data_IF_499268778939
#
_entry.id   IF_499268778939
#
_cell.length_a   1.000
_cell.length_b   1.000
_cell.length_c   1.000
_cell.angle_alpha   90.00
_cell.angle_beta   90.00
_cell.angle_gamma   90.00
#
_symmetry.space_group_name_H-M   'P 1'
#
loop_
_entity.id
_entity.type
_entity.pdbx_description
1 polymer ?
#
# COMPACT_ATOMS: atom_id res chain seq x y z
N UNK A 1 10.77 4.91 -10.70
CA UNK A 1 10.27 6.09 -10.45
C UNK A 1 11.30 7.34 -9.25
N UNK A 2 11.54 6.48 -8.43
CA UNK A 2 12.08 7.40 -7.43
C UNK A 2 14.05 7.90 -7.97
N UNK A 3 14.20 6.98 -8.61
CA UNK A 3 15.35 7.86 -8.97
C UNK A 3 15.99 8.59 -9.95
N UNK A 4 14.91 8.70 -11.01
CA UNK A 4 14.17 10.24 -11.94
C UNK A 4 14.37 10.99 -11.36
N UNK A 5 13.10 10.58 -10.01
CA UNK A 5 12.79 11.90 -8.88
C UNK A 5 14.11 12.48 -8.41
N UNK A 6 15.04 11.72 -7.95
CA UNK A 6 16.40 12.01 -7.04
C UNK A 6 17.18 12.66 -7.74
N UNK A 7 17.42 11.93 -9.06
CA UNK A 7 18.46 12.76 -9.85
C UNK A 7 17.83 13.63 -10.75
N UNK A 8 16.72 14.49 -10.94
CA UNK A 8 15.91 15.66 -10.92
C UNK A 8 16.26 16.68 -9.64
N UNK A 9 15.63 16.24 -8.53
CA UNK A 9 16.06 16.87 -7.50
C UNK A 9 17.51 17.94 -7.38
N UNK A 10 18.27 16.31 -7.43
CA UNK A 10 19.71 16.98 -7.82
C UNK A 10 20.75 17.86 -8.39
N UNK A 11 19.82 18.02 -9.42
CA UNK A 11 20.04 19.04 -10.77
C UNK A 11 19.71 20.15 -10.26
N UNK A 12 18.48 20.34 -9.66
CA UNK A 12 17.62 21.59 -8.98
C UNK A 12 18.33 22.15 -8.00
N UNK A 13 19.23 21.25 -7.03
CA UNK A 13 20.01 22.07 -6.10
C UNK A 13 21.66 22.20 -6.39
N UNK A 14 21.74 21.20 -7.95
CA UNK A 14 22.86 22.43 -8.52
C UNK A 14 23.07 23.40 -8.80
N UNK A 15 22.10 23.88 -9.56
CA UNK A 15 21.52 25.06 -10.24
C UNK A 15 21.38 26.08 -8.67
N UNK A 16 20.94 25.94 -7.97
CA UNK A 16 20.39 26.84 -7.03
C UNK A 16 21.74 27.17 -6.18
N UNK A 17 22.53 26.15 -6.50
CA UNK A 17 24.27 26.21 -5.64
C UNK A 17 24.81 27.22 -6.42
N UNK A 18 25.07 27.49 -7.69
CA UNK A 18 25.38 27.94 -9.10
C UNK A 18 24.92 29.19 -8.72
N UNK A 19 23.32 29.01 -8.68
CA UNK A 19 22.89 30.81 -8.81
C UNK A 19 23.22 31.33 -7.05
N UNK A 20 23.24 31.20 -6.17
CA UNK A 20 24.02 31.34 -5.09
C UNK A 20 25.22 31.88 -4.84
N UNK A 21 25.86 30.58 -5.75
CA UNK A 21 27.50 31.43 -5.79
C UNK A 21 27.70 32.99 -6.61
N UNK A 22 26.64 32.60 -7.85
CA UNK A 22 27.14 33.99 -8.52
C UNK A 22 26.38 35.23 -8.11
N UNK A 23 25.38 34.91 -7.10
CA UNK A 23 24.98 35.99 -6.25
C UNK A 23 25.83 36.90 -5.44
N UNK A 24 26.60 35.51 -4.89
CA UNK A 24 27.30 36.15 -3.96
C UNK A 24 28.89 36.56 -4.65
N UNK A 25 29.37 36.52 -6.10
CA UNK A 25 30.00 37.05 -6.48
C UNK A 25 29.73 38.17 -6.71
N UNK A 26 28.70 38.34 -7.57
CA UNK A 26 28.01 39.53 -7.68
C UNK A 26 27.88 40.79 -6.38
N UNK A 27 27.60 40.08 -5.29
CA UNK A 27 27.56 40.94 -4.18
C UNK A 27 28.89 41.90 -3.23
N UNK A 28 30.10 40.97 -3.89
CA UNK A 28 31.03 40.92 -3.35
C UNK A 28 31.81 42.40 -4.32
N UNK A 29 31.60 42.01 -5.78
CA UNK A 29 31.79 42.92 -6.85
C UNK A 29 31.40 44.56 -6.72
N UNK A 30 29.75 44.20 -6.04
CA UNK A 30 28.89 45.55 -5.93
C UNK A 30 29.72 46.45 -4.50
N UNK A 31 30.01 45.70 -3.51
CA UNK A 31 31.10 45.67 -2.51
C UNK A 31 32.36 46.49 -2.56
N UNK A 32 33.25 46.75 -3.73
CA UNK A 32 34.26 46.43 -4.32
C UNK A 32 34.19 48.45 -4.88
N UNK A 33 33.27 48.16 -6.11
CA UNK A 33 32.96 49.02 -6.46
C UNK A 33 32.45 49.99 -5.56
N UNK A 34 31.40 50.23 -4.57
CA UNK A 34 31.13 51.39 -3.54
C UNK A 34 32.12 51.82 -2.82
N UNK A 35 33.33 50.80 -2.52
CA UNK A 35 34.42 51.08 -1.88
C UNK A 35 35.49 51.49 -1.89
N UNK A 36 35.61 51.83 -4.01
CA UNK A 36 36.33 52.29 -4.53
C UNK A 36 36.09 53.66 -5.18
N UNK A 37 35.10 53.60 -5.50
CA UNK A 37 33.70 54.87 -5.65
C UNK A 37 34.41 55.84 -4.57
N UNK A 38 33.82 55.44 -2.86
CA UNK A 38 34.02 56.02 -2.09
C UNK A 38 35.72 56.79 -2.01
N UNK A 39 36.61 55.80 -2.33
CA UNK A 39 37.82 56.09 -2.20
C UNK A 39 38.83 57.18 -3.51
N UNK A 40 37.72 57.53 -4.49
CA UNK A 40 37.87 58.57 -5.79
C UNK A 40 38.78 57.35 -6.74
N UNK A 41 38.95 56.32 -6.42
CA UNK A 41 39.87 55.16 -7.44
C UNK A 41 38.84 55.44 -8.61
N UNK A 42 39.66 54.99 -10.07
CA UNK A 42 38.66 54.75 -11.13
C UNK A 42 38.42 53.20 -10.95
N UNK A 43 37.15 53.49 -11.31
CA UNK A 43 36.65 52.00 -11.59
C UNK A 43 36.40 51.60 -13.16
N UNK A 44 36.18 50.58 -13.62
CA UNK A 44 36.01 50.17 -15.03
C UNK A 44 34.90 49.89 -15.05
N UNK A 45 33.75 50.58 -15.84
CA UNK A 45 32.29 50.39 -16.46
C UNK A 45 32.09 48.76 -16.77
N UNK A 46 32.83 47.87 -17.30
CA UNK A 46 32.86 46.79 -17.43
C UNK A 46 32.68 46.15 -16.12
N UNK A 47 33.49 46.65 -15.28
CA UNK A 47 32.82 45.65 -14.00
C UNK A 47 31.57 45.65 -13.25
N UNK A 48 31.06 46.67 -13.47
CA UNK A 48 29.87 47.25 -12.90
C UNK A 48 28.66 46.55 -13.78
N UNK A 49 28.93 46.42 -14.95
CA UNK A 49 28.04 45.70 -16.35
C UNK A 49 27.88 44.33 -15.78
N UNK A 50 28.84 43.49 -15.56
CA UNK A 50 29.44 42.34 -15.13
C UNK A 50 28.55 41.85 -13.98
N UNK A 51 28.95 42.58 -12.87
CA UNK A 51 28.18 42.63 -11.50
C UNK A 51 26.88 42.79 -11.87
N UNK A 52 26.09 43.69 -12.56
CA UNK A 52 24.57 43.72 -12.47
C UNK A 52 24.31 42.19 -13.13
N UNK A 53 25.61 41.70 -14.50
CA UNK A 53 24.34 40.18 -14.80
C UNK A 53 24.74 39.80 -14.13
N UNK A 54 25.58 39.35 -13.76
CA UNK A 54 25.57 37.98 -12.66
C UNK A 54 24.52 38.38 -11.55
N UNK A 55 24.36 39.20 -10.71
CA UNK A 55 23.00 39.52 -10.03
C UNK A 55 22.14 39.34 -10.45
N UNK A 56 21.65 39.51 -11.84
CA UNK A 56 20.16 38.90 -12.47
C UNK A 56 20.55 37.35 -12.90
N UNK A 57 21.82 37.27 -12.98
CA UNK A 57 21.53 35.40 -13.27
C UNK A 57 21.30 34.74 -12.08
N UNK A 58 22.31 35.78 -10.79
CA UNK A 58 22.18 34.85 -9.45
C UNK A 58 20.98 34.60 -9.20
N UNK A 59 20.24 35.87 -9.20
CA UNK A 59 18.40 36.07 -8.75
C UNK A 59 17.79 35.24 -9.38
N UNK A 60 17.61 35.22 -10.90
CA UNK A 60 17.15 34.12 -11.66
C UNK A 60 17.28 33.00 -10.77
N UNK A 61 18.52 32.37 -11.05
CA UNK A 61 18.90 31.28 -10.38
C UNK A 61 18.68 30.27 -8.86
N UNK A 62 18.52 31.28 -7.91
CA UNK A 62 19.17 31.18 -6.76
C UNK A 62 17.59 31.46 -6.06
N UNK A 63 17.09 32.93 -6.31
CA UNK A 63 16.13 33.25 -5.88
C UNK A 63 14.57 33.29 -6.17
N UNK A 64 14.76 32.92 -7.49
CA UNK A 64 13.27 32.19 -8.04
C UNK A 64 12.89 30.80 -7.73
N UNK A 65 13.63 30.04 -8.03
CA UNK A 65 13.43 28.71 -7.29
C UNK A 65 13.11 28.55 -5.86
N UNK A 66 13.93 28.84 -5.40
CA UNK A 66 14.23 29.16 -3.48
C UNK A 66 12.46 29.97 -3.38
N UNK A 67 12.43 30.66 -3.72
CA UNK A 67 10.80 31.74 -3.48
C UNK A 67 9.65 30.74 -3.78
N UNK A 68 9.65 29.88 -5.04
CA UNK A 68 8.89 28.93 -5.95
C UNK A 68 8.45 28.10 -4.72
N UNK A 69 10.03 26.71 -4.50
CA UNK A 69 9.49 25.82 -3.27
C UNK A 69 9.00 26.30 -2.05
N UNK A 70 9.17 27.62 -1.36
CA UNK A 70 8.27 27.86 -0.19
C UNK A 70 7.28 28.11 -0.60
N UNK A 71 6.98 28.99 -1.70
CA UNK A 71 5.35 29.29 -2.14
C UNK A 71 4.40 28.24 -1.81
N UNK A 72 5.04 27.48 -2.92
CA UNK A 72 4.64 25.97 -3.05
C UNK A 72 3.86 25.05 -2.10
N UNK A 73 4.93 25.16 -1.24
CA UNK A 73 4.67 23.96 -0.05
C UNK A 73 3.68 24.83 1.11
N UNK A 74 3.72 26.12 1.27
CA UNK A 74 2.87 27.21 1.96
C UNK A 74 1.26 26.69 1.20
N UNK A 75 1.26 26.68 0.13
CA UNK A 75 0.43 26.73 -0.58
C UNK A 75 -0.50 25.13 -0.36
N UNK A 76 0.43 23.96 -0.44
CA UNK A 76 0.26 23.13 -0.18
C UNK A 76 -0.56 22.85 0.80
N UNK A 77 0.30 23.22 2.35
CA UNK A 77 -0.35 23.37 3.56
C UNK A 77 -1.72 24.05 3.62
N UNK A 78 -1.57 24.89 3.29
CA UNK A 78 -3.43 26.14 3.20
C UNK A 78 -4.40 25.12 2.24
N UNK A 79 -3.92 23.88 1.10
CA UNK A 79 -4.94 23.31 0.88
C UNK A 79 -5.41 22.48 1.54
N UNK A 80 -3.97 21.71 1.98
CA UNK A 80 -4.63 20.61 3.06
C UNK A 80 -5.18 20.84 4.12
N UNK A 81 -5.13 21.98 4.54
CA UNK A 81 -5.78 22.17 5.51
C UNK A 81 -7.37 22.85 5.41
N UNK A 82 -7.75 23.51 4.15
CA UNK A 82 -9.21 23.95 3.44
C UNK A 82 -9.71 22.50 3.18
N UNK A 83 -9.12 21.43 2.63
CA UNK A 83 -9.80 19.89 2.71
C UNK A 83 -10.23 19.27 4.11
N UNK A 84 -8.86 19.60 5.00
CA UNK A 84 -9.39 18.73 6.25
C UNK A 84 -11.00 19.48 6.76
N UNK A 85 -10.77 21.06 6.45
CA UNK A 85 -11.52 22.06 7.02
C UNK A 85 -12.89 21.73 6.12
N UNK A 86 -13.52 21.21 5.06
CA UNK A 86 -14.36 21.23 4.31
C UNK A 86 -14.73 19.82 4.86
N UNK A 87 -14.50 18.90 5.35
CA UNK A 87 -15.07 17.62 5.54
C UNK A 87 -15.64 17.56 6.93
N UNK A 88 -17.52 17.29 6.56
CA UNK A 88 -18.25 17.43 8.12
C UNK A 88 -17.58 16.78 9.04
N UNK A 89 -17.43 15.22 8.90
CA UNK A 89 -17.24 14.18 10.00
C UNK A 89 -15.97 13.96 10.22
N UNK A 90 -15.07 14.88 11.06
CA UNK A 90 -13.98 14.87 11.60
C UNK A 90 -14.13 13.97 12.99
N UNK A 91 -13.16 12.58 12.80
CA UNK A 91 -12.80 12.14 14.24
C UNK A 91 -11.27 12.58 14.68
N UNK A 92 -11.25 12.51 16.00
CA UNK A 92 -9.42 12.78 16.15
C UNK A 92 -9.61 11.33 17.10
N UNK A 93 -8.56 10.63 17.37
CA UNK A 93 -8.50 9.76 18.24
C UNK A 93 -7.15 10.21 19.37
N UNK A 94 -7.38 9.29 20.72
CA UNK A 94 -6.90 9.97 21.71
C UNK A 94 -5.03 10.21 21.35
N UNK A 95 -4.54 10.87 21.96
CA UNK A 95 -3.48 11.53 21.74
C UNK A 95 -2.05 10.38 22.39
N UNK A 96 -2.77 9.30 22.67
CA UNK A 96 -1.78 8.12 23.31
C UNK A 96 -1.47 6.91 22.33
N UNK A 97 -2.66 7.01 20.81
CA UNK A 97 -2.86 5.50 20.09
C UNK A 97 -1.28 5.72 19.36
N UNK A 98 -0.71 4.75 19.49
CA UNK A 98 0.35 5.00 18.30
C UNK A 98 -0.43 4.80 17.21
N UNK A 99 0.31 5.71 16.18
CA UNK A 99 -0.33 6.21 14.25
C UNK A 99 -0.61 5.25 13.76
N UNK A 100 0.21 3.98 13.93
CA UNK A 100 -0.08 2.63 13.43
C UNK A 100 -0.51 1.64 14.10
N UNK A 101 -1.76 1.52 14.71
CA UNK A 101 -2.52 0.79 15.26
C UNK A 101 -3.62 1.48 16.00
N UNK A 102 -4.35 1.85 15.18
CA UNK A 102 -5.92 2.60 15.46
C UNK A 102 -7.25 1.02 15.63
N UNK A 103 -6.79 0.24 16.75
CA UNK A 103 -7.98 -0.58 17.02
C UNK A 103 -9.37 -0.08 16.69
N UNK A 104 -9.75 0.91 17.11
CA UNK A 104 -10.82 0.86 17.41
C UNK A 104 -11.48 2.87 17.55
N UNK A 105 -12.56 3.50 16.86
CA UNK A 105 -12.71 4.89 17.02
C UNK A 105 -14.29 5.43 16.97
N UNK A 106 -15.06 6.35 17.43
CA UNK A 106 -16.53 6.35 17.21
C UNK A 106 -16.34 7.33 16.22
N UNK A 107 -17.32 6.40 15.53
CA UNK A 107 -18.12 7.29 13.94
C UNK A 107 -19.10 7.27 13.93
N UNK A 108 -19.57 8.37 13.86
CA UNK A 108 -21.50 8.87 13.60
C UNK A 108 -22.64 7.88 14.60
N UNK A 109 -21.52 8.03 16.00
CA UNK A 109 -22.51 7.23 17.12
C UNK A 109 -22.35 5.79 17.26
N UNK A 110 -21.46 4.98 16.77
CA UNK A 110 -21.51 3.68 16.12
C UNK A 110 -19.51 3.55 16.82
N UNK A 111 -19.42 2.41 18.09
CA UNK A 111 -17.90 1.90 18.02
C UNK A 111 -17.57 1.26 16.85
N UNK A 112 -16.74 1.51 16.09
CA UNK A 112 -16.37 1.14 15.12
C UNK A 112 -14.84 0.55 15.51
N UNK A 113 -14.63 -1.23 15.55
CA UNK A 113 -13.53 -1.79 15.64
C UNK A 113 -12.95 -2.74 14.73
N UNK A 114 -11.94 -2.89 14.73
CA UNK A 114 -10.98 -3.48 13.17
C UNK A 114 -11.35 -5.05 13.20
N UNK A 115 -11.77 -4.82 11.93
CA UNK A 115 -11.69 -5.79 10.74
C UNK A 115 -10.65 -6.49 10.00
N UNK A 116 -10.06 -8.02 10.56
CA UNK A 116 -8.70 -8.66 9.74
C UNK A 116 -9.38 -9.47 8.31
N UNK A 117 -10.48 -10.40 8.85
CA UNK A 117 -10.56 -11.02 7.87
C UNK A 117 -10.98 -10.68 6.42
N UNK A 118 -11.39 -9.41 6.52
CA UNK A 118 -11.93 -8.70 5.44
C UNK A 118 -11.12 -7.96 4.50
N UNK A 119 -10.92 -8.29 2.91
CA UNK A 119 -10.28 -7.39 2.34
C UNK A 119 -11.07 -6.63 1.10
N UNK A 120 -10.13 -5.45 0.87
CA UNK A 120 -10.61 -4.83 -0.10
C UNK A 120 -9.36 -4.42 -1.68
N UNK A 121 -9.68 -4.79 -2.46
CA UNK A 121 -8.98 -4.59 -3.44
C UNK A 121 -8.74 -3.49 -4.29
N UNK A 122 -10.10 -2.61 -4.07
CA UNK A 122 -9.51 -1.32 -4.48
C UNK A 122 -10.24 -0.60 -4.29
N UNK A 123 -9.71 0.22 -2.96
CA UNK A 123 -10.17 2.06 -2.18
C UNK A 123 -10.54 2.95 -2.93
N UNK A 124 -9.49 3.13 -4.06
CA UNK A 124 -9.34 4.41 -5.06
C UNK A 124 -11.14 4.71 -5.09
N UNK A 125 -11.81 3.88 -5.54
CA UNK A 125 -13.54 4.98 -6.49
C UNK A 125 -13.99 4.90 -5.44
N UNK A 126 -14.36 4.73 -3.66
CA UNK A 126 -14.77 4.68 -2.60
C UNK A 126 -15.15 6.02 -2.45
N UNK A 127 -16.53 6.11 -1.95
CA UNK A 127 -16.73 7.66 -2.16
C UNK A 127 -16.30 8.05 0.18
N UNK A 128 -16.46 9.45 0.09
CA UNK A 128 -15.84 9.86 1.23
C UNK A 128 -17.14 9.73 2.49
N UNK A 129 -16.88 9.38 3.78
CA UNK A 129 -18.20 9.64 4.62
C UNK A 129 -18.04 10.61 5.26
N UNK A 130 -15.90 10.34 5.65
CA UNK A 130 -15.90 11.38 7.24
C UNK A 130 -14.46 11.47 6.68
N UNK A 131 -13.29 11.65 8.33
CA UNK A 131 -12.04 11.61 8.54
C UNK A 131 -11.37 11.27 9.66
N UNK A 132 -10.62 10.37 9.71
CA UNK A 132 -9.58 9.71 10.86
C UNK A 132 -8.50 10.88 10.76
N UNK A 133 -8.20 11.74 11.20
CA UNK A 133 -7.15 13.00 11.63
C UNK A 133 -6.41 12.53 12.24
N UNK A 134 -5.07 12.84 11.66
CA UNK A 134 -3.84 12.48 12.28
C UNK A 134 -3.08 13.39 12.43
N UNK A 135 -2.38 14.18 13.66
CA UNK A 135 -1.95 15.22 13.52
C UNK A 135 -2.56 16.59 13.06
N UNK A 136 -1.96 17.24 12.62
CA UNK A 136 -2.79 18.54 12.04
C UNK A 136 -3.37 19.05 10.99
N UNK A 137 -2.96 17.93 10.04
CA UNK A 137 -3.04 18.27 8.76
C UNK A 137 -3.39 17.00 7.43
N UNK A 138 -3.15 15.60 8.45
CA UNK A 138 -2.84 14.81 8.03
C UNK A 138 -4.48 13.78 8.15
N UNK A 139 -4.80 12.90 7.37
CA UNK A 139 -6.45 12.44 7.79
C UNK A 139 -6.37 11.18 6.95
N UNK A 140 -6.90 10.34 7.50
CA UNK A 140 -7.16 9.40 6.45
C UNK A 140 -8.83 9.28 6.15
N UNK A 141 -9.06 9.22 5.29
CA UNK A 141 -10.73 9.35 4.42
C UNK A 141 -11.56 8.01 4.77
N UNK A 142 -12.43 8.25 5.74
CA UNK A 142 -13.57 7.04 6.18
C UNK A 142 -14.39 6.61 4.72
N UNK A 143 -14.22 5.45 4.21
CA UNK A 143 -15.15 4.95 2.99
C UNK A 143 -15.83 4.14 3.61
N UNK A 144 -17.31 3.99 2.99
CA UNK A 144 -18.59 2.89 3.61
C UNK A 144 -17.76 2.04 2.28
N UNK A 145 -18.30 0.51 2.42
CA UNK A 145 -17.86 -0.40 1.34
C UNK A 145 -19.31 -0.80 1.26
N UNK A 146 -19.40 -1.19 -0.42
CA UNK A 146 -20.89 -1.68 -0.92
C UNK A 146 -20.72 -3.41 -0.46
N UNK A 147 -21.68 -3.50 -0.32
CA UNK A 147 -21.67 -5.37 0.30
C UNK A 147 -22.71 -6.16 -0.02
N UNK A 148 -22.87 -7.51 0.34
CA UNK A 148 -24.23 -7.75 -0.13
C UNK A 148 -25.00 -7.80 1.06
N UNK A 149 -24.65 -7.78 1.72
CA UNK A 149 -25.70 -7.70 3.24
C UNK A 149 -26.01 -6.15 3.64
N UNK A 150 -26.59 -6.26 5.06
CA UNK A 150 -26.96 -4.91 5.32
C UNK A 150 -25.93 -4.89 6.33
N UNK A 151 -24.86 -5.03 6.37
CA UNK A 151 -23.48 -4.95 7.54
C UNK A 151 -23.15 -3.32 6.98
N UNK A 152 -23.14 -2.41 7.70
CA UNK A 152 -21.59 -1.24 7.63
C UNK A 152 -19.89 -1.58 7.96
N UNK A 153 -19.32 -1.66 6.62
CA UNK A 153 -17.73 -2.34 6.61
C UNK A 153 -17.41 -0.97 6.28
N UNK A 154 -16.52 -0.15 7.33
CA UNK A 154 -15.66 0.79 6.69
C UNK A 154 -14.14 0.94 6.58
N UNK A 155 -13.66 1.47 5.58
CA UNK A 155 -12.34 1.44 5.26
C UNK A 155 -11.58 2.87 5.63
N UNK A 156 -10.34 2.85 6.36
CA UNK A 156 -9.46 3.74 6.39
C UNK A 156 -8.65 3.64 4.72
N UNK A 157 -9.09 4.57 4.25
CA UNK A 157 -8.47 4.59 2.46
C UNK A 157 -6.78 4.55 2.77
N UNK A 158 -6.44 4.27 1.51
CA UNK A 158 -4.89 4.05 1.30
C UNK A 158 -4.01 3.14 2.59
N UNK A 159 -5.17 2.72 3.38
CA UNK A 159 -4.46 1.80 4.26
C UNK A 159 -5.00 0.47 4.03
N UNK A 160 -4.94 -1.00 4.75
CA UNK A 160 -5.44 -1.89 4.80
C UNK A 160 -6.17 -2.19 6.11
N UNK A 161 -6.75 -0.92 6.46
CA UNK A 161 -7.40 -0.98 7.65
C UNK A 161 -9.26 -1.38 7.63
N UNK A 162 -9.53 -1.91 8.32
CA UNK A 162 -11.17 -1.97 7.72
C UNK A 162 -12.21 -2.02 9.32
N UNK A 163 -13.35 -1.66 9.43
CA UNK A 163 -13.69 -1.28 10.46
C UNK A 163 -15.14 -1.73 10.65
N UNK A 164 -15.98 -2.20 11.53
CA UNK A 164 -17.64 -2.37 11.30
C UNK A 164 -17.72 -2.10 12.77
N UNK A 165 -19.31 -1.60 12.96
CA UNK A 165 -19.72 -1.70 14.03
C UNK A 165 -19.73 -2.90 15.45
N UNK A 166 -19.24 -2.68 16.56
CA UNK A 166 -18.66 -3.95 17.10
C UNK A 166 -19.59 -5.02 17.44
N UNK A 167 -20.83 -4.92 17.14
CA UNK A 167 -21.83 -5.70 17.73
C UNK A 167 -22.34 -6.44 16.01
N UNK A 168 -21.70 -6.03 14.98
CA UNK A 168 -21.91 -6.40 13.90
C UNK A 168 -20.75 -7.76 13.21
N UNK A 169 -19.55 -7.24 14.25
CA UNK A 169 -18.48 -8.57 13.99
C UNK A 169 -18.73 -9.60 13.69
N UNK A 170 -19.30 -10.10 14.68
CA UNK A 170 -19.86 -11.55 14.32
C UNK A 170 -20.55 -11.98 13.25
N UNK A 171 -21.56 -11.03 12.64
CA UNK A 171 -22.47 -11.24 12.12
C UNK A 171 -21.88 -11.50 10.76
N UNK A 172 -21.56 -10.88 10.46
CA UNK A 172 -19.84 -10.30 9.51
C UNK A 172 -18.95 -11.63 9.41
N UNK A 173 -18.55 -11.98 10.34
CA UNK A 173 -17.59 -13.37 10.58
C UNK A 173 -18.28 -14.68 10.10
N UNK A 174 -19.96 -14.76 10.65
CA UNK A 174 -20.87 -15.69 10.17
C UNK A 174 -21.18 -15.59 8.90
N UNK A 175 -21.02 -14.70 7.85
CA UNK A 175 -21.66 -14.63 6.73
C UNK A 175 -20.73 -14.72 6.06
N UNK A 176 -19.79 -14.42 6.07
CA UNK A 176 -18.32 -14.97 5.18
C UNK A 176 -17.80 -16.47 5.10
N UNK A 177 -17.64 -16.50 6.24
CA UNK A 177 -17.36 -17.92 6.71
C UNK A 177 -18.46 -19.24 6.75
N UNK A 178 -19.38 -19.03 6.77
CA UNK A 178 -20.59 -20.09 6.57
C UNK A 178 -21.99 -19.73 5.92
N UNK A 179 -22.36 -18.36 5.75
CA UNK A 179 -23.17 -18.30 4.54
C UNK A 179 -22.88 -17.93 2.94
N UNK A 180 -21.90 -17.16 3.01
CA UNK A 180 -21.46 -16.47 2.01
C UNK A 180 -21.45 -17.14 0.40
N UNK A 181 -21.78 -17.00 -0.70
CA UNK A 181 -21.44 -17.53 -1.71
C UNK A 181 -19.85 -17.96 -2.27
N UNK A 182 -19.50 -18.47 -2.55
CA UNK A 182 -17.68 -18.78 -2.71
C UNK A 182 -17.52 -19.57 -4.14
N UNK A 183 -17.05 -18.59 -4.93
CA UNK A 183 -16.29 -19.22 -6.12
C UNK A 183 -15.13 -19.57 -5.82
N UNK A 184 -14.59 -20.99 -6.18
CA UNK A 184 -13.67 -21.38 -6.27
C UNK A 184 -12.82 -21.54 -7.28
N UNK A 185 -11.42 -21.13 -7.22
CA UNK A 185 -10.47 -21.35 -8.59
C UNK A 185 -9.22 -21.84 -8.11
N UNK A 186 -8.69 -22.92 -8.83
CA UNK A 186 -7.54 -23.67 -9.02
C UNK A 186 -6.81 -23.40 -9.90
N UNK A 187 -5.76 -22.78 -9.34
CA UNK A 187 -4.40 -22.36 -10.36
C UNK A 187 -2.88 -23.32 -10.21
N UNK A 188 -2.42 -23.59 -11.30
CA UNK A 188 -1.32 -24.26 -11.47
C UNK A 188 -0.38 -23.47 -11.93
N UNK A 189 0.66 -24.11 -11.06
CA UNK A 189 2.20 -22.98 -11.72
C UNK A 189 2.72 -24.02 -12.51
N UNK A 190 2.57 -24.79 -13.54
CA UNK A 190 3.63 -25.33 -14.26
C UNK A 190 4.78 -24.65 -15.06
N UNK A 191 6.19 -25.19 -15.69
CA UNK A 191 7.66 -24.93 -15.96
C UNK A 191 7.48 -23.70 -16.70
N UNK A 192 6.56 -23.18 -17.29
CA UNK A 192 6.32 -22.15 -18.08
C UNK A 192 6.33 -20.87 -17.33
N UNK A 193 6.18 -20.56 -15.85
CA UNK A 193 5.60 -19.96 -15.49
C UNK A 193 3.74 -19.37 -15.91
N UNK A 194 3.36 -19.65 -16.70
CA UNK A 194 1.86 -19.62 -16.72
C UNK A 194 0.89 -19.77 -16.06
N UNK A 195 0.14 -19.52 -15.23
CA UNK A 195 -0.70 -19.52 -13.97
C UNK A 195 -2.10 -19.89 -15.10
N UNK A 196 -2.35 -20.90 -15.39
CA UNK A 196 -4.19 -20.95 -15.77
C UNK A 196 -4.88 -21.02 -14.23
N UNK A 197 -6.05 -20.77 -14.72
CA UNK A 197 -6.86 -20.48 -13.45
C UNK A 197 -8.30 -20.82 -13.69
N UNK A 198 -8.75 -22.16 -13.01
CA UNK A 198 -9.75 -23.06 -13.32
C UNK A 198 -10.87 -22.67 -12.61
N UNK A 199 -12.16 -21.90 -12.44
CA UNK A 199 -13.61 -22.11 -11.52
C UNK A 199 -13.68 -23.62 -11.65
N UNK A 200 -13.81 -23.83 -10.08
CA UNK A 200 -14.24 -25.18 -9.68
C UNK A 200 -15.04 -25.17 -8.43
N UNK A 201 -15.76 -26.55 -8.20
CA UNK A 201 -17.16 -26.75 -7.07
C UNK A 201 -16.56 -26.86 -5.55
N UNK A 202 -15.16 -26.25 -4.98
CA UNK A 202 -15.12 -26.57 -4.13
C UNK A 202 -15.02 -26.20 -2.72
N UNK A 203 -15.68 -26.98 -2.11
CA UNK A 203 -16.34 -27.29 -0.85
C UNK A 203 -15.61 -26.40 0.14
N UNK A 204 -16.06 -25.32 0.62
CA UNK A 204 -15.61 -24.03 1.90
C UNK A 204 -15.22 -25.15 2.47
N UNK A 205 -16.38 -25.53 3.09
CA UNK A 205 -15.92 -26.48 4.80
C UNK A 205 -14.47 -27.31 4.80
N UNK A 206 -14.44 -28.33 3.10
CA UNK A 206 -12.58 -28.86 3.45
C UNK A 206 -12.30 -27.90 3.22
N UNK A 207 -11.80 -26.81 2.78
CA UNK A 207 -11.06 -25.39 2.52
C UNK A 207 -10.60 -25.20 3.83
N UNK A 208 -11.95 -25.10 4.66
CA UNK A 208 -11.45 -24.36 6.24
C UNK A 208 -11.16 -25.13 7.29
N UNK A 209 -11.17 -26.47 6.72
CA UNK A 209 -10.50 -27.39 7.88
C UNK A 209 -9.35 -27.62 7.09
N UNK A 210 -8.80 -27.78 5.92
CA UNK A 210 -7.46 -28.09 5.25
C UNK A 210 -6.69 -26.54 6.11
N UNK A 211 -7.19 -25.44 6.00
CA UNK A 211 -6.40 -24.67 6.44
C UNK A 211 -6.59 -24.15 7.85
N UNK A 212 -7.36 -25.02 8.73
CA UNK A 212 -7.07 -25.16 10.14
C UNK A 212 -6.18 -26.18 10.29
N UNK A 213 -5.56 -27.24 9.68
CA UNK A 213 -3.87 -27.48 9.86
C UNK A 213 -2.83 -26.72 9.82
N UNK A 214 -2.64 -25.60 8.63
CA UNK A 214 -1.96 -24.49 8.55
C UNK A 214 -1.50 -23.63 9.98
N UNK A 215 -3.07 -23.58 10.30
CA UNK A 215 -2.76 -22.80 12.16
C UNK A 215 -2.12 -23.17 13.05
N UNK A 216 -2.34 -24.59 13.19
CA UNK A 216 -1.71 -25.85 14.39
C UNK A 216 0.32 -25.17 14.31
N UNK A 217 0.19 -24.78 12.92
CA UNK A 217 2.02 -24.71 12.81
C UNK A 217 2.92 -26.01 13.01
N UNK A 218 2.08 -27.50 13.06
CA UNK A 218 2.54 -28.23 13.04
C UNK A 218 3.48 -28.28 11.29
N UNK A 219 4.63 -29.53 11.49
CA UNK A 219 5.08 -29.86 10.31
C UNK A 219 5.67 -31.20 10.12
N UNK A 220 4.59 -32.47 9.98
CA UNK A 220 5.57 -33.47 9.19
C UNK A 220 6.34 -33.93 7.94
N UNK A 221 6.18 -33.06 7.28
CA UNK A 221 6.48 -32.91 5.99
C UNK A 221 7.88 -32.08 5.88
N UNK A 222 9.13 -32.59 5.62
CA UNK A 222 10.30 -31.33 5.40
C UNK A 222 11.20 -32.25 4.27
N UNK A 223 10.97 -31.49 3.24
CA UNK A 223 11.73 -32.04 1.48
C UNK A 223 12.47 -31.08 0.88
N UNK A 224 13.41 -31.82 -0.08
CA UNK A 224 13.81 -30.85 -0.82
C UNK A 224 12.97 -30.84 -2.15
N UNK A 225 12.58 -29.59 -2.93
CA UNK A 225 11.88 -29.10 -3.84
C UNK A 225 12.49 -29.28 -5.19
N UNK A 226 12.34 -31.02 -5.56
CA UNK A 226 12.91 -31.63 -6.82
C UNK A 226 12.02 -31.55 -7.42
N UNK A 227 12.50 -31.33 -8.75
CA UNK A 227 11.49 -31.47 -10.19
C UNK A 227 10.56 -31.95 -10.63
N UNK A 228 9.73 -33.04 -9.32
CA UNK A 228 8.77 -33.74 -9.82
C UNK A 228 7.12 -32.76 -9.11
N UNK A 229 7.63 -31.89 -8.89
CA UNK A 229 6.42 -31.02 -7.94
C UNK A 229 5.21 -30.15 -8.96
N UNK A 230 3.95 -30.86 -8.74
CA UNK A 230 2.95 -30.05 -9.30
C UNK A 230 2.43 -28.85 -8.22
N UNK A 231 2.51 -27.63 -8.15
CA UNK A 231 2.25 -27.31 -7.38
C UNK A 231 0.62 -26.26 -7.76
N UNK A 232 -0.05 -26.57 -6.83
CA UNK A 232 -1.70 -26.37 -6.62
C UNK A 232 -1.69 -24.55 -5.95
N UNK A 233 -2.35 -24.13 -5.92
CA UNK A 233 -3.11 -22.41 -5.19
C UNK A 233 -4.71 -22.69 -5.55
N UNK A 234 -5.17 -23.23 -4.79
CA UNK A 234 -6.61 -22.72 -4.70
C UNK A 234 -7.24 -21.77 -3.45
N UNK A 235 -8.02 -21.21 -4.45
CA UNK A 235 -8.63 -19.70 -3.77
C UNK A 235 -10.48 -19.58 -3.93
N UNK A 236 -10.77 -19.37 -2.70
CA UNK A 236 -12.10 -18.95 -2.98
C UNK A 236 -12.41 -18.04 -2.14
N UNK A 237 -13.28 -16.67 -3.21
CA UNK A 237 -13.74 -15.53 -3.08
C UNK A 237 -14.63 -15.45 -3.22
N UNK A 238 -15.54 -14.45 -2.15
CA UNK A 238 -16.97 -13.96 -1.97
C UNK A 238 -17.48 -13.56 -3.68
N UNK A 239 -18.60 -13.47 -4.00
CA UNK A 239 -18.99 -12.28 -4.94
C UNK A 239 -19.15 -10.72 -4.93
N UNK A 240 -18.80 -10.49 -3.62
CA UNK A 240 -18.24 -9.01 -3.63
C UNK A 240 -16.81 -8.93 -3.35
N UNK A 241 -16.42 -9.91 -3.21
CA UNK A 241 -14.61 -9.39 -3.35
C UNK A 241 -14.31 -8.98 -2.07
N UNK A 242 -14.78 -9.08 -0.73
CA UNK A 242 -14.82 -9.17 0.69
C UNK A 242 -14.19 -9.54 1.37
N UNK A 243 -13.95 -11.35 0.81
CA UNK A 243 -13.36 -12.02 1.72
C UNK A 243 -12.79 -12.71 0.17
N UNK A 244 -11.52 -13.46 0.69
CA UNK A 244 -10.50 -14.07 0.24
C UNK A 244 -9.79 -15.36 1.35
N UNK A 245 -9.82 -16.78 0.71
CA UNK A 245 -8.81 -17.09 1.04
C UNK A 245 -8.25 -18.18 0.48
N UNK A 246 -6.99 -18.44 0.36
CA UNK A 246 -5.95 -19.36 0.19
C UNK A 246 -5.75 -20.49 0.73
N UNK A 247 -5.59 -21.98 0.11
CA UNK A 247 -4.46 -22.91 0.43
C UNK A 247 -3.53 -22.90 -0.67
N UNK A 248 -2.24 -23.46 -0.66
CA UNK A 248 -0.88 -23.85 -1.21
C UNK A 248 -0.82 -25.14 -1.31
N UNK A 249 -0.62 -26.06 -2.44
CA UNK A 249 -0.66 -27.93 -2.11
C UNK A 249 0.18 -28.17 -3.22
N UNK A 250 0.96 -29.20 -2.71
CA UNK A 250 2.04 -29.72 -3.55
C UNK A 250 1.87 -31.50 -3.64
N UNK A 251 1.83 -31.80 -4.37
CA UNK A 251 1.55 -33.42 -4.92
C UNK A 251 2.87 -33.55 -5.06
N UNK A 252 3.62 -34.50 -3.61
CA UNK A 252 4.56 -35.02 -3.73
C UNK A 252 4.20 -36.85 -3.77
N UNK A 253 4.92 -37.63 -4.65
CA UNK A 253 4.45 -38.66 -4.85
C UNK A 253 3.47 -39.09 -4.91
N UNK A 254 2.84 -39.74 -3.36
CA UNK A 254 1.22 -40.54 -3.68
C UNK A 254 0.67 -39.75 -2.55
N UNK A 255 1.67 -38.37 -1.53
CA UNK A 255 0.98 -38.02 -1.20
C UNK A 255 0.34 -36.39 -1.46
N UNK A 256 -0.45 -35.27 -1.15
CA UNK A 256 -0.92 -34.67 -1.08
C UNK A 256 -0.06 -33.79 0.06
N UNK A 257 0.70 -31.99 0.32
CA UNK A 257 1.17 -31.76 1.07
C UNK A 257 0.68 -30.21 0.93
N UNK A 258 -0.25 -29.99 2.20
CA UNK A 258 -0.30 -28.46 2.45
C UNK A 258 1.08 -27.75 2.73
N UNK A 259 1.57 -26.48 1.64
CA UNK A 259 2.66 -25.56 2.02
C UNK A 259 2.89 -24.49 2.82
N UNK A 260 3.42 -24.69 4.17
CA UNK A 260 3.68 -23.66 5.05
C UNK A 260 4.51 -22.85 4.92
N UNK A 261 5.40 -23.21 4.36
CA UNK A 261 6.74 -22.24 4.45
C UNK A 261 7.78 -22.88 2.55
N UNK A 262 8.00 -21.70 1.84
CA UNK A 262 9.49 -22.54 1.55
C UNK A 262 10.43 -21.30 1.63
N UNK A 263 11.65 -21.63 2.12
CA UNK A 263 12.72 -20.99 2.02
C UNK A 263 13.72 -21.76 1.62
N UNK A 264 15.11 -21.27 0.99
CA UNK A 264 16.04 -22.08 0.62
C UNK A 264 15.95 -23.02 -0.37
N UNK A 265 14.98 -23.58 -0.93
CA UNK A 265 14.89 -24.82 -1.39
C UNK A 265 14.02 -25.73 -1.13
N UNK A 266 13.88 -25.58 0.29
CA UNK A 266 13.28 -26.41 1.45
C UNK A 266 11.52 -26.32 1.13
N UNK A 267 11.05 -27.44 1.30
CA UNK A 267 9.84 -27.23 1.58
C UNK A 267 8.98 -27.47 3.05
N UNK A 268 8.10 -26.96 3.46
CA UNK A 268 7.77 -27.58 4.71
C UNK A 268 5.91 -27.62 4.55
N UNK A 269 5.45 -28.53 5.56
CA UNK A 269 4.33 -28.27 5.67
C UNK A 269 3.86 -29.70 5.95
N UNK A 270 2.05 -29.39 5.51
CA UNK A 270 1.82 -30.82 6.73
C UNK A 270 0.73 -31.35 5.77
N UNK A 271 1.47 -33.46 5.67
CA UNK A 271 0.75 -34.19 4.88
C UNK A 271 -0.84 -34.10 4.84
N UNK A 272 -1.63 -34.06 4.19
CA UNK A 272 -3.52 -34.06 4.59
C UNK A 272 -3.49 -35.36 4.69
N UNK A 273 -4.50 -35.69 5.43
CA UNK A 273 -5.01 -37.10 5.66
C UNK A 273 -5.77 -37.45 4.08
N UNK A 274 -5.83 -38.76 4.51
CA UNK A 274 -6.40 -39.55 2.82
C UNK A 274 -7.63 -39.33 2.45
N UNK A 275 -8.81 -38.73 3.23
CA UNK A 275 -9.70 -38.29 2.58
C UNK A 275 -10.15 -36.68 1.86
N UNK A 276 -8.89 -36.41 2.76
CA UNK A 276 -8.79 -34.57 1.88
C UNK A 276 -7.85 -34.70 0.83
N UNK A 277 -6.84 -35.26 1.16
CA UNK A 277 -6.31 -36.22 -0.22
C UNK A 277 -6.76 -36.53 -1.36
N UNK A 278 -8.08 -37.12 -1.08
CA UNK A 278 -8.66 -37.57 -2.30
C UNK A 278 -9.71 -36.65 -2.96
N UNK A 279 -10.19 -36.04 -1.73
CA UNK A 279 -11.12 -34.70 -2.01
C UNK A 279 -10.11 -33.82 -3.27
N UNK A 280 -8.72 -33.67 -2.89
CA UNK A 280 -8.36 -32.49 -3.24
C UNK A 280 -7.97 -32.97 -4.92
N UNK A 281 -7.26 -34.30 -5.06
CA UNK A 281 -7.06 -35.04 -6.55
C UNK A 281 -8.42 -35.11 -6.97
N UNK A 282 -9.51 -35.21 -6.86
CA UNK A 282 -10.82 -35.24 -7.51
C UNK A 282 -10.92 -33.98 -8.04
N UNK A 283 -11.11 -33.02 -7.40
CA UNK A 283 -11.46 -31.41 -7.63
C UNK A 283 -10.19 -31.48 -9.01
N UNK A 284 -8.69 -31.68 -8.53
CA UNK A 284 -7.64 -31.43 -9.85
C UNK A 284 -8.00 -31.99 -10.90
N UNK A 285 -8.29 -33.44 -10.46
CA UNK A 285 -8.34 -34.27 -11.28
C UNK A 285 -9.76 -34.51 -12.89
N UNK A 286 -10.78 -33.58 -12.27
CA UNK A 286 -11.68 -33.04 -12.83
C UNK A 286 -11.20 -31.63 -14.31
N UNK A 287 -10.04 -31.43 -13.77
CA UNK A 287 -9.65 -30.30 -14.45
C UNK A 287 -8.90 -31.26 -14.94
N UNK A 288 -7.92 -31.61 -14.96
CA UNK A 288 -6.96 -32.64 -15.97
C UNK A 288 -7.51 -33.10 -17.02
N UNK A 289 -8.82 -33.76 -16.77
CA UNK A 289 -9.60 -34.64 -17.71
C UNK A 289 -10.30 -33.59 -19.22
N UNK A 290 -10.23 -32.24 -18.50
CA UNK A 290 -11.18 -31.22 -19.52
C UNK A 290 -10.30 -30.92 -20.53
N UNK A 291 -9.00 -31.01 -20.63
CA UNK A 291 -7.80 -30.37 -21.58
C UNK A 291 -6.41 -31.89 -21.61
#
# INVERSE_FOLDING_TARGET
>A
MAFISMFFLMIVYTVVLIGLIFFLIAAVMDIVWIVRSARKKKTHIAVKILAVLMSIVGFVLFVFPVSFILITGKVSEITKARKLESIENKIYPDEQDDKEYIEDFEFNGMNLVRIDFVIIQDDKELEMEGALVIGEYRYYSICRVENERDFDIYVLKETNLKYCEENQLQAIYDYYYQEAELNATISYYGEDRNSQKYECDFDKDILFEIRGYYDTKECDYSGSIVNEKLSYRIIVESSDGLFYESISLSEIGDDIVLDSVSSGGEMRGITLPEDKEEYVRSQIGEWTDLY
#
